data_IF_286292112637
#
_entry.id   IF_286292112637
#
_cell.length_a   1.000
_cell.length_b   1.000
_cell.length_c   1.000
_cell.angle_alpha   90.00
_cell.angle_beta   90.00
_cell.angle_gamma   90.00
#
_symmetry.space_group_name_H-M   'P 1'
#
loop_
_entity.id
_entity.type
_entity.pdbx_description
1 polymer ?
#
# COMPACT_ATOMS: atom_id res chain seq x y z
N UNK A 1 -1.30 66.18 -46.30
CA UNK A 1 -1.23 66.51 -44.49
C UNK A 1 -2.31 66.67 -44.33
N UNK A 2 -2.28 66.50 -43.01
CA UNK A 2 -2.18 66.24 -41.71
C UNK A 2 -3.72 66.62 -40.95
N UNK A 3 -3.56 65.71 -39.99
CA UNK A 3 -3.68 65.09 -38.85
C UNK A 3 -3.72 65.89 -37.63
N UNK A 4 -4.37 65.46 -36.26
CA UNK A 4 -4.46 65.84 -35.05
C UNK A 4 -5.96 66.49 -34.85
N UNK A 5 -6.73 66.38 -34.25
CA UNK A 5 -6.19 65.90 -32.18
C UNK A 5 -7.84 65.66 -31.55
N UNK A 6 -8.14 64.59 -30.89
CA UNK A 6 -8.10 64.01 -29.73
C UNK A 6 -9.04 63.47 -29.11
N UNK A 7 -8.51 62.34 -28.46
CA UNK A 7 -9.17 61.60 -26.94
C UNK A 7 -10.43 61.86 -26.58
N UNK A 8 -11.31 60.76 -25.92
CA UNK A 8 -11.29 59.77 -24.74
C UNK A 8 -11.99 58.71 -24.82
N UNK A 9 -11.65 57.59 -23.79
CA UNK A 9 -12.17 56.26 -23.52
C UNK A 9 -13.86 56.30 -23.07
N UNK A 10 -14.20 55.86 -23.15
CA UNK A 10 -15.76 54.78 -22.61
C UNK A 10 -15.08 53.30 -22.30
N UNK A 11 -14.91 52.87 -21.39
CA UNK A 11 -14.80 51.55 -21.21
C UNK A 11 -16.38 51.25 -20.83
N UNK A 12 -16.68 49.94 -21.42
CA UNK A 12 -17.85 49.18 -21.13
C UNK A 12 -17.79 47.67 -21.47
N UNK A 13 -17.60 46.68 -20.37
CA UNK A 13 -17.17 45.59 -20.78
C UNK A 13 -18.26 44.65 -20.78
N UNK A 14 -18.64 44.34 -22.08
CA UNK A 14 -19.50 43.48 -22.76
C UNK A 14 -19.25 41.95 -21.62
N UNK A 15 -19.55 41.29 -20.88
CA UNK A 15 -19.32 39.87 -20.23
C UNK A 15 -20.41 39.23 -21.02
N UNK A 16 -19.69 38.76 -22.25
CA UNK A 16 -19.99 38.24 -23.22
C UNK A 16 -19.63 35.94 -22.20
N UNK A 17 -20.49 35.95 -22.42
CA UNK A 17 -20.99 34.20 -21.96
C UNK A 17 -20.47 33.66 -22.87
N UNK A 18 -18.91 33.27 -22.97
CA UNK A 18 -18.66 31.54 -23.92
C UNK A 18 -19.64 30.56 -23.16
N UNK A 19 -20.89 30.28 -23.90
CA UNK A 19 -21.48 29.06 -24.28
C UNK A 19 -20.35 28.10 -24.45
N UNK A 20 -19.68 27.41 -23.77
CA UNK A 20 -18.78 26.38 -23.95
C UNK A 20 -19.96 25.46 -24.71
N UNK A 21 -19.74 25.04 -25.76
CA UNK A 21 -20.41 23.87 -26.52
C UNK A 21 -19.86 22.52 -25.33
N UNK A 22 -20.69 22.05 -25.01
CA UNK A 22 -20.62 20.76 -24.13
C UNK A 22 -19.80 19.58 -25.07
N UNK A 23 -18.29 19.48 -24.89
CA UNK A 23 -17.64 18.57 -25.99
C UNK A 23 -18.73 17.51 -25.75
N UNK A 24 -18.88 16.55 -27.15
CA UNK A 24 -19.65 15.66 -26.79
C UNK A 24 -18.51 14.41 -26.53
N UNK A 25 -18.45 13.76 -25.30
CA UNK A 25 -17.21 13.25 -24.98
C UNK A 25 -17.48 11.73 -24.98
N UNK A 26 -16.77 11.16 -25.82
CA UNK A 26 -16.21 9.58 -25.33
C UNK A 26 -15.69 9.25 -23.38
N UNK A 27 -17.22 8.94 -23.08
CA UNK A 27 -16.65 8.33 -21.38
C UNK A 27 -15.92 7.36 -21.56
N UNK A 28 -14.52 7.61 -21.38
CA UNK A 28 -13.56 6.44 -21.13
C UNK A 28 -11.85 7.11 -21.20
N UNK A 29 -11.54 7.56 -20.15
CA UNK A 29 -10.50 8.32 -19.54
C UNK A 29 -10.46 9.52 -20.34
N UNK A 30 -10.92 10.82 -19.82
CA UNK A 30 -9.84 12.07 -19.97
C UNK A 30 -8.57 12.21 -19.79
N UNK A 31 -7.77 13.14 -19.84
CA UNK A 31 -6.01 13.15 -19.54
C UNK A 31 -5.74 13.03 -18.38
N UNK A 32 -5.35 12.87 -17.88
CA UNK A 32 -4.73 13.14 -16.12
C UNK A 32 -4.86 14.40 -15.57
N UNK A 33 -6.18 14.62 -14.76
CA UNK A 33 -6.29 16.46 -14.46
C UNK A 33 -5.95 15.89 -12.92
N UNK A 34 -5.50 17.65 -12.56
CA UNK A 34 -4.99 18.13 -11.24
C UNK A 34 -6.04 18.49 -10.63
N UNK A 35 -6.45 17.74 -9.97
CA UNK A 35 -7.39 18.05 -8.93
C UNK A 35 -6.72 18.56 -7.62
N UNK A 36 -6.89 19.95 -6.73
CA UNK A 36 -6.10 20.53 -6.10
C UNK A 36 -6.92 19.93 -4.25
N UNK A 37 -8.06 19.46 -4.99
CA UNK A 37 -8.76 19.13 -3.93
C UNK A 37 -7.86 17.85 -2.67
N UNK A 38 -6.92 16.88 -3.22
CA UNK A 38 -6.53 15.82 -3.17
C UNK A 38 -5.16 16.36 -2.68
N UNK A 39 -4.82 17.97 -2.61
CA UNK A 39 -3.60 18.61 -2.19
C UNK A 39 -3.65 18.43 -0.74
N UNK A 40 -4.86 18.59 -0.04
CA UNK A 40 -5.32 19.20 1.72
C UNK A 40 -5.15 17.97 2.35
N UNK A 41 -4.38 16.60 1.80
CA UNK A 41 -4.18 15.40 2.37
C UNK A 41 -2.96 14.65 2.51
N UNK A 42 -2.40 14.45 4.12
CA UNK A 42 -1.08 14.24 4.29
C UNK A 42 -0.83 12.86 3.52
N UNK A 43 -1.39 12.61 2.43
CA UNK A 43 -0.70 11.50 1.38
C UNK A 43 0.84 11.82 1.59
N UNK A 44 1.80 10.60 1.08
CA UNK A 44 2.80 10.67 0.83
C UNK A 44 3.90 11.74 1.29
N UNK A 45 3.42 12.21 2.57
CA UNK A 45 4.42 12.96 3.38
C UNK A 45 4.90 12.80 4.23
N UNK A 46 5.99 11.98 4.19
CA UNK A 46 6.63 11.48 5.33
C UNK A 46 8.33 12.28 5.19
N UNK A 47 8.51 12.41 6.05
CA UNK A 47 10.04 13.13 6.38
C UNK A 47 11.12 12.24 5.45
N UNK A 48 10.85 11.19 5.22
CA UNK A 48 12.38 10.59 4.41
C UNK A 48 11.99 10.93 2.65
N UNK A 49 10.93 11.21 2.68
CA UNK A 49 10.47 11.55 0.89
C UNK A 49 11.01 12.72 0.41
N UNK A 50 11.31 13.89 1.38
CA UNK A 50 11.27 14.89 1.44
C UNK A 50 12.63 15.27 0.75
N UNK A 51 13.60 13.71 1.29
CA UNK A 51 14.98 13.90 0.43
C UNK A 51 14.98 13.64 -0.94
N UNK A 52 14.03 13.23 -1.04
CA UNK A 52 14.22 12.73 -2.87
C UNK A 52 13.33 13.48 -4.22
N UNK A 53 12.46 14.42 -3.31
CA UNK A 53 12.16 15.51 -4.18
C UNK A 53 11.03 15.59 -4.04
N UNK A 54 10.01 16.49 -4.92
CA UNK A 54 8.96 16.95 -4.99
C UNK A 54 7.98 15.78 -5.18
N UNK A 55 6.96 15.55 -4.57
CA UNK A 55 5.76 14.58 -5.14
C UNK A 55 4.84 15.23 -5.37
N UNK A 56 4.05 14.64 -6.90
CA UNK A 56 2.80 14.77 -7.31
C UNK A 56 1.82 13.95 -6.58
N UNK A 57 0.95 14.59 -6.35
CA UNK A 57 -0.21 13.62 -5.28
C UNK A 57 -1.37 14.81 -6.18
N UNK A 58 -1.33 15.40 -7.31
CA UNK A 58 -2.38 15.94 -7.61
C UNK A 58 -2.82 15.20 -9.44
N UNK A 59 -2.34 14.26 -9.46
CA UNK A 59 -2.97 13.19 -10.91
C UNK A 59 -4.55 12.66 -10.33
N UNK A 60 -5.27 12.51 -11.04
CA UNK A 60 -6.21 11.73 -11.38
C UNK A 60 -7.02 11.74 -12.50
N UNK A 61 -7.58 10.43 -12.56
CA UNK A 61 -8.49 10.08 -13.86
C UNK A 61 -10.04 10.06 -13.73
N UNK A 62 -10.74 10.15 -14.29
CA UNK A 62 -12.29 10.20 -14.32
C UNK A 62 -12.56 8.75 -14.76
N UNK A 63 -13.31 7.72 -14.44
CA UNK A 63 -14.52 6.65 -14.39
C UNK A 63 -15.29 6.64 -13.90
N UNK A 64 -16.35 6.15 -14.82
CA UNK A 64 -17.89 6.27 -14.58
C UNK A 64 -18.53 7.74 -14.19
N UNK A 65 -17.76 8.97 -14.40
CA UNK A 65 -17.43 10.10 -14.15
C UNK A 65 -17.37 10.56 -12.61
N UNK A 66 -16.79 9.66 -12.14
CA UNK A 66 -16.03 9.47 -10.70
C UNK A 66 -14.69 9.89 -10.62
N UNK A 67 -14.31 10.80 -10.37
CA UNK A 67 -12.64 11.23 -10.03
C UNK A 67 -12.01 10.08 -9.42
N UNK A 68 -10.51 9.80 -9.84
CA UNK A 68 -10.00 8.77 -8.94
C UNK A 68 -8.92 9.30 -9.17
N UNK A 69 -7.95 9.36 -7.64
CA UNK A 69 -6.45 9.83 -7.94
C UNK A 69 -5.56 8.76 -7.82
N UNK A 70 -4.80 8.95 -8.61
CA UNK A 70 -3.36 8.13 -8.47
C UNK A 70 -2.55 8.18 -7.37
N UNK A 71 -1.48 6.74 -7.89
CA UNK A 71 -0.62 6.37 -6.52
C UNK A 71 0.05 8.15 -6.92
N UNK A 72 0.79 8.69 -6.06
CA UNK A 72 1.93 9.35 -5.77
C UNK A 72 3.16 8.81 -6.49
N UNK A 73 3.62 9.61 -7.33
CA UNK A 73 5.12 9.36 -7.82
C UNK A 73 5.67 10.89 -7.63
N UNK A 74 7.21 10.70 -8.05
CA UNK A 74 8.25 11.85 -7.71
C UNK A 74 8.01 12.77 -9.15
N UNK A 75 8.00 14.21 -9.10
CA UNK A 75 7.63 15.22 -10.16
C UNK A 75 8.75 15.60 -11.00
N UNK A 76 10.26 14.59 -10.72
CA UNK A 76 11.12 14.93 -11.26
C UNK A 76 11.55 13.23 -10.84
N UNK A 77 11.47 12.22 -11.94
CA UNK A 77 11.70 10.80 -11.78
C UNK A 77 13.77 10.48 -11.63
N UNK A 78 14.62 11.47 -12.65
CA UNK A 78 15.72 11.42 -12.82
C UNK A 78 16.49 12.58 -11.62
N UNK A 79 15.70 13.65 -11.15
CA UNK A 79 15.85 13.99 -9.83
C UNK A 79 16.04 13.25 -8.62
N UNK A 80 15.16 12.26 -8.52
CA UNK A 80 14.76 11.47 -7.70
C UNK A 80 15.52 10.10 -7.39
N UNK A 81 15.89 9.57 -8.65
CA UNK A 81 17.10 8.73 -8.90
C UNK A 81 18.52 9.07 -8.61
N UNK A 82 18.77 10.43 -8.63
CA UNK A 82 19.65 10.72 -8.17
C UNK A 82 19.89 10.75 -7.15
N UNK A 83 18.69 11.64 -5.96
CA UNK A 83 18.93 11.54 -4.23
C UNK A 83 19.34 10.24 -3.98
N UNK A 84 18.26 8.96 -4.39
CA UNK A 84 18.64 7.63 -4.19
C UNK A 84 20.26 7.45 -3.73
N UNK A 85 20.46 7.52 -5.03
CA UNK A 85 22.17 7.07 -5.60
C UNK A 85 23.35 7.61 -4.13
N UNK A 86 23.04 9.13 -4.13
CA UNK A 86 23.62 10.39 -2.79
C UNK A 86 22.82 9.53 -1.65
N UNK A 87 22.16 9.36 -0.95
CA UNK A 87 21.78 8.88 0.11
C UNK A 87 22.07 7.28 0.84
N UNK A 88 21.94 6.37 0.04
CA UNK A 88 22.26 4.57 0.06
C UNK A 88 23.34 3.96 -0.79
N UNK A 89 24.61 5.08 -0.89
CA UNK A 89 26.24 4.42 -1.89
C UNK A 89 26.30 3.36 -1.06
N UNK A 90 26.21 3.33 -0.10
CA UNK A 90 26.80 1.37 0.49
C UNK A 90 25.77 0.57 0.25
N UNK A 91 24.71 0.50 0.74
CA UNK A 91 23.58 -0.70 -0.07
C UNK A 91 23.49 -0.92 -1.38
N UNK A 92 23.52 0.40 -2.13
CA UNK A 92 23.43 0.37 -3.86
C UNK A 92 25.17 -0.01 -4.03
N UNK A 93 26.06 0.24 -3.92
CA UNK A 93 27.47 -0.82 -4.21
C UNK A 93 27.30 -1.98 -3.90
N UNK A 94 26.72 -2.37 -2.53
CA UNK A 94 27.14 -3.72 -2.46
C UNK A 94 26.10 -4.52 -2.65
N UNK A 95 24.77 -4.34 -3.46
CA UNK A 95 24.04 -5.18 -4.47
C UNK A 95 24.50 -4.66 -5.82
N UNK A 96 25.30 -3.83 -6.26
CA UNK A 96 25.72 -3.71 -7.90
C UNK A 96 27.06 -4.77 -7.47
N UNK A 97 27.91 -4.65 -6.82
CA UNK A 97 29.28 -5.88 -6.84
C UNK A 97 28.30 -6.90 -7.22
N UNK A 98 28.46 -7.06 -5.75
CA UNK A 98 27.23 -8.94 -5.32
C UNK A 98 26.79 -9.30 -6.67
N UNK A 99 25.93 -8.48 -6.57
CA UNK A 99 25.32 -8.85 -8.14
C UNK A 99 25.91 -8.78 -10.02
N UNK A 100 26.80 -7.97 -9.62
CA UNK A 100 27.27 -7.60 -11.44
C UNK A 100 26.23 -6.57 -12.22
N UNK A 101 25.59 -5.87 -11.11
CA UNK A 101 24.37 -5.22 -11.98
C UNK A 101 25.57 -3.55 -12.17
N UNK A 102 24.80 -2.66 -13.28
CA UNK A 102 25.16 -1.60 -13.55
C UNK A 102 24.31 -0.70 -12.52
N UNK A 103 24.97 0.46 -11.74
CA UNK A 103 24.22 1.81 -11.18
C UNK A 103 22.86 1.94 -11.54
N UNK A 104 22.10 1.89 -10.38
CA UNK A 104 20.60 1.93 -10.23
C UNK A 104 20.12 3.29 -10.94
N UNK A 105 19.38 2.33 -12.12
CA UNK A 105 18.51 3.28 -13.00
C UNK A 105 17.29 2.80 -13.57
N UNK A 106 16.44 3.47 -14.12
CA UNK A 106 15.06 3.12 -14.61
C UNK A 106 14.56 2.04 -15.26
N UNK A 107 15.96 1.37 -15.85
CA UNK A 107 16.17 -0.04 -16.22
C UNK A 107 15.98 -1.08 -15.48
N UNK A 108 17.03 -1.04 -14.13
CA UNK A 108 17.06 -2.20 -13.26
C UNK A 108 16.74 -2.22 -12.21
N UNK A 109 15.93 -1.18 -11.61
CA UNK A 109 15.61 -0.36 -10.57
C UNK A 109 14.84 -1.47 -10.03
N UNK A 110 13.94 -2.64 -10.47
CA UNK A 110 13.24 -3.56 -10.08
C UNK A 110 13.88 -4.81 -9.71
N UNK A 111 15.19 -5.05 -10.13
CA UNK A 111 16.17 -6.06 -9.50
C UNK A 111 16.71 -5.48 -8.42
N UNK A 112 17.04 -4.05 -8.49
CA UNK A 112 17.90 -3.75 -6.88
C UNK A 112 16.72 -4.08 -6.09
N UNK A 113 15.41 -3.56 -6.44
CA UNK A 113 13.90 -4.20 -5.24
C UNK A 113 14.22 -5.86 -5.35
N UNK A 114 13.90 -6.95 -6.04
CA UNK A 114 14.18 -8.06 -5.73
C UNK A 114 15.63 -8.55 -4.98
N UNK A 115 16.56 -7.70 -4.88
CA UNK A 115 17.64 -8.34 -4.34
C UNK A 115 17.16 -7.87 -3.21
N UNK A 116 17.13 -6.76 -2.47
CA UNK A 116 16.70 -6.12 -1.38
C UNK A 116 15.83 -7.24 -0.69
N UNK A 117 14.43 -7.37 -1.15
CA UNK A 117 13.73 -8.24 -0.86
C UNK A 117 14.05 -9.82 -0.35
N UNK A 118 15.58 -10.43 -0.99
CA UNK A 118 15.90 -11.08 -0.87
C UNK A 118 17.01 -11.28 0.29
N UNK A 119 17.46 -9.67 0.57
CA UNK A 119 18.13 -9.42 1.47
C UNK A 119 17.93 -9.20 3.15
N UNK A 120 16.37 -9.36 3.06
CA UNK A 120 15.95 -8.58 4.64
C UNK A 120 16.40 -9.35 5.75
N UNK A 121 16.45 -11.06 5.27
CA UNK A 121 16.87 -11.99 6.90
C UNK A 121 18.29 -11.94 6.88
N UNK A 122 19.11 -11.43 6.23
CA UNK A 122 20.77 -10.98 6.18
C UNK A 122 21.23 -9.92 6.89
N UNK A 123 21.75 -10.22 7.89
CA UNK A 123 22.40 -8.68 8.70
C UNK A 123 23.45 -8.19 8.19
N UNK A 124 24.57 -8.85 7.09
CA UNK A 124 25.33 -8.47 6.43
C UNK A 124 25.30 -6.96 5.40
N UNK A 125 24.18 -7.03 5.14
CA UNK A 125 23.85 -5.95 4.06
C UNK A 125 23.16 -4.48 4.85
N UNK A 126 22.85 -4.87 6.17
CA UNK A 126 22.23 -4.31 6.74
C UNK A 126 22.85 -3.52 8.11
N UNK A 127 24.00 -2.55 8.04
CA UNK A 127 24.62 -2.04 9.06
C UNK A 127 24.62 -0.80 9.40
N UNK A 128 23.26 -0.01 9.07
CA UNK A 128 22.48 0.37 9.23
C UNK A 128 21.12 0.77 8.66
N UNK A 129 20.02 0.68 9.62
CA UNK A 129 18.62 0.53 9.31
C UNK A 129 18.45 1.95 8.79
N UNK A 130 19.10 2.94 8.48
CA UNK A 130 18.61 4.28 7.90
C UNK A 130 18.62 4.40 5.97
N UNK A 131 19.83 3.72 6.08
CA UNK A 131 19.75 3.18 4.42
C UNK A 131 18.36 2.34 3.68
N UNK A 132 18.37 1.48 4.57
CA UNK A 132 17.20 0.38 4.03
C UNK A 132 15.52 1.33 4.06
N UNK A 133 15.44 1.49 5.14
CA UNK A 133 14.06 2.59 5.10
C UNK A 133 14.62 3.56 4.07
N UNK A 134 15.42 4.42 3.79
CA UNK A 134 15.43 5.39 2.43
C UNK A 134 15.11 4.54 1.18
N UNK A 135 15.91 3.24 0.94
CA UNK A 135 15.37 2.66 -0.14
C UNK A 135 13.69 1.90 0.13
N UNK A 136 13.21 1.91 1.00
CA UNK A 136 11.98 1.13 1.08
C UNK A 136 10.69 2.28 0.84
N UNK A 137 11.40 3.39 1.61
CA UNK A 137 10.78 4.49 0.97
C UNK A 137 10.45 4.90 0.00
N UNK A 138 11.20 5.16 -0.80
CA UNK A 138 11.65 5.53 -2.32
C UNK A 138 10.96 4.21 -2.80
N UNK A 139 11.47 3.26 -3.05
CA UNK A 139 10.46 1.79 -4.19
C UNK A 139 9.26 1.99 -3.84
N UNK A 140 8.36 2.22 -2.93
CA UNK A 140 7.24 2.53 -2.59
C UNK A 140 6.81 3.50 -3.17
N UNK A 141 6.92 4.62 -3.43
CA UNK A 141 6.68 5.72 -4.64
C UNK A 141 6.93 5.41 -5.62
N UNK A 142 8.07 5.38 -6.06
CA UNK A 142 8.55 4.71 -7.87
C UNK A 142 7.52 3.92 -8.05
N UNK A 143 6.89 2.98 -7.34
CA UNK A 143 6.07 1.82 -8.18
C UNK A 143 4.52 2.64 -8.64
N UNK A 144 4.42 3.56 -8.12
CA UNK A 144 3.70 4.54 -8.24
C UNK A 144 3.27 5.28 -9.82
N UNK A 145 4.67 4.97 -10.67
CA UNK A 145 4.95 5.23 -11.99
C UNK A 145 4.41 3.75 -13.15
N UNK A 146 4.33 2.61 -12.62
CA UNK A 146 4.45 1.14 -13.05
C UNK A 146 2.75 1.10 -12.60
N UNK A 147 1.85 1.56 -11.45
CA UNK A 147 1.18 1.30 -11.34
C UNK A 147 -0.16 2.07 -12.04
N UNK A 148 0.49 3.34 -12.01
CA UNK A 148 -0.38 3.93 -12.68
C UNK A 148 -0.22 3.90 -14.54
N UNK A 149 1.02 3.71 -15.38
CA UNK A 149 1.00 3.09 -15.89
C UNK A 149 -0.15 2.04 -16.73
N UNK A 150 0.17 1.02 -15.67
CA UNK A 150 -1.19 -0.39 -16.15
C UNK A 150 -2.53 0.04 -16.20
N UNK A 151 -2.60 1.03 -15.34
CA UNK A 151 -3.79 1.55 -14.90
C UNK A 151 -4.40 2.29 -16.24
N UNK A 152 -4.11 3.13 -16.80
CA UNK A 152 -3.88 4.18 -17.86
C UNK A 152 -4.46 2.99 -19.00
N UNK A 153 -3.23 1.84 -19.49
CA UNK A 153 -3.27 1.33 -20.43
C UNK A 153 -4.79 0.38 -20.67
N UNK A 154 -4.88 -0.40 -18.87
CA UNK A 154 -6.31 -0.68 -18.68
C UNK A 154 -7.57 -0.05 -19.21
N UNK A 155 -7.58 1.50 -18.91
CA UNK A 155 -8.45 2.40 -19.05
C UNK A 155 -8.56 2.36 -20.68
N UNK A 156 -7.21 2.75 -21.09
CA UNK A 156 -7.35 2.63 -22.78
C UNK A 156 -8.00 1.24 -23.05
N UNK A 157 -7.51 0.50 -23.00
CA UNK A 157 -8.10 -0.76 -23.61
C UNK A 157 -9.73 -1.07 -23.24
N UNK A 158 -10.41 -0.09 -22.41
CA UNK A 158 -11.70 -0.03 -22.56
C UNK A 158 -12.75 0.59 -23.52
N UNK A 159 -12.05 0.98 -23.78
CA UNK A 159 -12.23 2.52 -25.63
C UNK A 159 -13.48 2.99 -24.71
N UNK A 160 -14.49 3.45 -25.41
CA UNK A 160 -15.73 3.55 -25.21
C UNK A 160 -16.77 3.87 -24.50
N UNK A 161 -16.65 2.99 -23.16
CA UNK A 161 -17.69 1.55 -22.27
C UNK A 161 -18.04 2.59 -21.48
N UNK A 162 -19.15 3.22 -21.80
CA UNK A 162 -20.38 3.97 -20.58
C UNK A 162 -20.31 3.04 -19.11
N UNK A 163 -20.04 1.99 -19.35
CA UNK A 163 -20.43 1.26 -17.70
C UNK A 163 -19.28 0.19 -17.76
N UNK A 164 -18.69 0.02 -16.67
CA UNK A 164 -18.09 -1.52 -16.47
C UNK A 164 -18.65 -2.33 -15.85
N UNK A 165 -18.63 -3.73 -15.63
CA UNK A 165 -18.42 -4.70 -15.34
C UNK A 165 -18.51 -5.15 -13.92
N UNK A 166 -18.78 -5.72 -13.08
CA UNK A 166 -18.11 -6.04 -11.47
C UNK A 166 -16.61 -6.48 -11.59
N UNK A 167 -16.30 -7.41 -12.55
CA UNK A 167 -14.82 -7.67 -12.62
C UNK A 167 -14.12 -6.96 -12.91
N UNK A 168 -14.71 -5.59 -13.88
CA UNK A 168 -13.83 -4.92 -14.37
C UNK A 168 -13.10 -3.56 -13.71
N UNK A 169 -14.63 -3.33 -12.57
CA UNK A 169 -14.53 -2.50 -11.27
C UNK A 169 -12.87 -2.94 -10.47
N UNK A 170 -13.33 -4.09 -10.29
CA UNK A 170 -12.07 -4.95 -9.60
C UNK A 170 -10.74 -4.56 -9.83
N UNK A 171 -10.87 -5.47 -11.49
CA UNK A 171 -9.53 -5.12 -11.89
C UNK A 171 -8.57 -3.80 -11.85
N UNK A 172 -9.67 -2.99 -11.78
CA UNK A 172 -9.54 -1.30 -12.33
C UNK A 172 -8.92 -0.51 -10.96
N UNK A 173 -10.23 -1.10 -9.73
CA UNK A 173 -10.16 -0.55 -8.17
C UNK A 173 -8.74 -0.95 -7.60
N UNK A 174 -8.31 -2.18 -8.24
CA UNK A 174 -6.95 -2.84 -7.41
C UNK A 174 -5.61 -1.95 -7.93
N UNK A 175 -5.83 -1.59 -8.86
CA UNK A 175 -4.59 -0.26 -9.48
C UNK A 175 -4.65 1.03 -8.96
N UNK A 176 -5.63 1.31 -8.38
CA UNK A 176 -6.11 2.80 -7.94
C UNK A 176 -4.97 2.66 -6.38
N UNK A 177 -5.07 3.86 -5.65
CA UNK A 177 -4.99 4.06 -4.09
C UNK A 177 -6.14 3.87 -3.62
N UNK A 178 -6.10 2.63 -2.33
CA UNK A 178 -6.97 2.30 -1.56
C UNK A 178 -8.32 3.77 -1.19
N UNK A 179 -7.99 4.71 -1.15
CA UNK A 179 -8.42 5.89 -0.80
C UNK A 179 -9.58 6.36 -2.18
N UNK A 180 -9.20 6.08 -3.18
CA UNK A 180 -9.87 6.69 -4.78
C UNK A 180 -11.17 6.04 -3.91
N UNK A 181 -11.99 6.33 -5.43
CA UNK A 181 -14.09 6.25 -5.06
C UNK A 181 -13.75 4.35 -5.36
N UNK A 182 -13.32 4.36 -6.67
CA UNK A 182 -13.39 3.02 -7.40
C UNK A 182 -12.97 1.99 -6.90
N UNK A 183 -11.73 2.42 -5.91
CA UNK A 183 -11.36 1.29 -5.45
C UNK A 183 -11.99 1.00 -4.20
N UNK A 184 -12.46 1.74 -2.90
CA UNK A 184 -13.41 1.67 -2.15
C UNK A 184 -14.79 0.98 -2.91
N UNK A 185 -15.21 1.05 -4.22
CA UNK A 185 -16.20 0.56 -4.64
C UNK A 185 -15.61 -0.91 -4.71
N UNK A 186 -14.59 -1.33 -5.75
CA UNK A 186 -13.69 -2.62 -5.50
C UNK A 186 -13.72 -3.41 -4.63
N UNK A 187 -13.12 -2.74 -3.36
CA UNK A 187 -13.67 -3.48 -1.96
C UNK A 187 -14.61 -3.66 -1.89
N UNK A 188 -16.04 -3.29 -1.81
CA UNK A 188 -16.46 -3.31 -1.35
C UNK A 188 -17.42 -4.76 -2.33
N UNK A 189 -17.55 -4.73 -3.65
CA UNK A 189 -17.67 -6.13 -3.85
C UNK A 189 -16.96 -7.12 -4.34
N UNK A 190 -15.43 -7.02 -3.58
CA UNK A 190 -14.48 -8.01 -3.20
C UNK A 190 -15.34 -8.76 -1.46
N UNK A 191 -15.64 -7.78 -0.88
CA UNK A 191 -15.89 -8.47 0.43
C UNK A 191 -16.80 -9.38 0.47
N UNK A 192 -18.04 -8.63 -0.59
CA UNK A 192 -19.27 -9.39 -0.63
C UNK A 192 -19.37 -10.55 -0.91
N UNK A 193 -17.93 -11.21 -2.05
CA UNK A 193 -17.94 -12.16 -2.33
C UNK A 193 -17.61 -13.21 -1.07
N UNK A 194 -17.30 -12.83 0.09
CA UNK A 194 -16.94 -13.61 0.59
C UNK A 194 -18.12 -13.17 2.50
N UNK A 195 -19.17 -13.01 2.24
CA UNK A 195 -20.04 -12.57 3.05
C UNK A 195 -20.20 -13.31 4.58
N UNK A 196 -20.39 -14.47 3.72
CA UNK A 196 -20.55 -15.50 4.85
C UNK A 196 -19.25 -16.05 5.52
N UNK A 197 -17.70 -15.26 5.51
CA UNK A 197 -16.57 -15.26 6.56
C UNK A 197 -16.00 -14.41 6.72
N UNK A 198 -17.04 -13.11 6.72
CA UNK A 198 -16.98 -11.98 6.87
C UNK A 198 -17.16 -12.15 8.73
N UNK A 199 -17.32 -12.40 9.46
CA UNK A 199 -17.80 -12.42 11.00
C UNK A 199 -16.48 -12.73 11.46
N UNK A 200 -17.24 -12.39 12.77
CA UNK A 200 -15.84 -12.60 13.92
C UNK A 200 -15.03 -13.99 13.76
N UNK A 201 -13.74 -13.93 14.37
CA UNK A 201 -12.89 -15.29 13.92
C UNK A 201 -13.60 -16.56 14.93
N UNK A 202 -13.50 -17.66 14.49
CA UNK A 202 -14.70 -18.96 14.80
C UNK A 202 -14.37 -19.46 16.01
N UNK A 203 -13.05 -19.28 16.34
CA UNK A 203 -11.47 -19.75 17.57
C UNK A 203 -10.73 -18.26 17.52
N UNK A 204 -11.17 -17.20 18.28
CA UNK A 204 -9.87 -16.04 18.73
C UNK A 204 -9.06 -17.22 19.22
N UNK A 205 -8.93 -17.73 20.75
CA UNK A 205 -7.91 -18.71 20.76
C UNK A 205 -6.76 -19.96 20.25
N UNK A 206 -7.28 -20.17 19.38
CA UNK A 206 -6.60 -20.87 18.60
C UNK A 206 -5.92 -19.98 17.32
N UNK A 207 -6.63 -18.37 16.51
CA UNK A 207 -6.04 -17.61 16.05
C UNK A 207 -4.61 -17.27 17.16
N UNK A 208 -4.76 -16.60 18.49
CA UNK A 208 -3.59 -16.52 19.43
C UNK A 208 -2.66 -17.36 19.60
N UNK A 209 -2.94 -18.51 20.32
CA UNK A 209 -1.93 -20.16 20.11
C UNK A 209 -1.40 -19.77 19.18
N UNK A 210 -1.66 -19.72 17.77
CA UNK A 210 -1.40 -20.22 16.31
C UNK A 210 0.16 -18.65 16.00
N UNK A 211 -0.63 -17.52 16.50
CA UNK A 211 0.51 -16.88 16.22
C UNK A 211 1.44 -16.85 17.62
N UNK A 212 1.13 -17.21 18.30
CA UNK A 212 2.53 -17.36 19.42
C UNK A 212 3.27 -17.76 19.45
N UNK A 213 2.58 -19.39 18.53
CA UNK A 213 4.01 -20.67 18.50
C UNK A 213 4.66 -20.44 16.91
N UNK A 214 3.85 -19.36 16.32
CA UNK A 214 4.33 -19.44 14.93
C UNK A 214 5.64 -18.39 14.44
N UNK A 215 5.16 -17.37 15.58
CA UNK A 215 5.68 -15.92 15.16
C UNK A 215 7.26 -16.05 15.11
N UNK A 216 7.46 -16.57 15.67
CA UNK A 216 9.29 -16.44 16.03
C UNK A 216 10.18 -17.74 14.64
N UNK A 217 9.23 -18.78 14.36
CA UNK A 217 9.71 -19.71 13.28
C UNK A 217 8.57 -19.67 12.26
N UNK A 218 8.41 -19.15 11.11
CA UNK A 218 7.53 -19.60 10.13
C UNK A 218 7.04 -21.28 10.09
N UNK A 219 5.48 -21.99 9.91
CA UNK A 219 5.15 -22.95 9.76
C UNK A 219 5.53 -23.18 8.27
N UNK A 220 6.62 -23.60 7.78
CA UNK A 220 7.57 -23.56 6.59
C UNK A 220 6.52 -25.08 5.79
N UNK A 221 6.77 -26.40 7.07
CA UNK A 221 6.30 -26.92 6.15
C UNK A 221 4.93 -27.40 6.12
N UNK A 222 4.06 -26.71 6.77
CA UNK A 222 2.41 -26.67 6.17
C UNK A 222 1.91 -25.71 4.98
N UNK A 223 2.36 -24.31 5.65
CA UNK A 223 1.91 -23.35 4.73
C UNK A 223 3.10 -23.02 4.13
N UNK A 224 4.70 -23.28 3.39
CA UNK A 224 5.36 -22.63 3.07
C UNK A 224 5.64 -21.33 3.30
N UNK A 225 6.70 -20.45 3.29
CA UNK A 225 7.47 -19.26 3.25
C UNK A 225 6.90 -18.93 2.48
N UNK A 226 5.98 -17.69 2.65
CA UNK A 226 5.72 -16.73 0.94
C UNK A 226 6.68 -15.91 0.56
N UNK A 227 7.81 -16.25 -0.40
CA UNK A 227 8.66 -15.56 -1.36
C UNK A 227 8.26 -14.93 -2.48
N UNK A 228 7.70 -13.82 -2.72
CA UNK A 228 7.39 -13.20 -3.98
C UNK A 228 8.67 -12.69 -4.83
N UNK A 229 8.68 -13.01 -5.82
CA UNK A 229 10.21 -12.04 -6.68
C UNK A 229 9.79 -10.47 -6.82
N UNK A 230 8.26 -10.16 -6.31
CA UNK A 230 7.83 -8.40 -6.88
C UNK A 230 7.64 -7.95 -5.02
N UNK A 231 6.82 -8.83 -4.62
CA UNK A 231 6.35 -8.48 -2.87
C UNK A 231 7.33 -8.26 -2.21
N UNK A 232 7.65 -6.95 -1.09
CA UNK A 232 8.25 -6.93 0.02
C UNK A 232 7.35 -7.92 1.14
N UNK A 233 8.55 -8.26 1.49
CA UNK A 233 7.71 -8.68 3.32
C UNK A 233 6.45 -10.08 2.87
N UNK A 234 6.32 -10.52 1.37
CA UNK A 234 4.51 -11.46 1.25
C UNK A 234 4.89 -12.49 2.54
N UNK A 235 5.30 -12.68 3.19
CA UNK A 235 5.30 -14.14 4.34
C UNK A 235 4.40 -13.17 5.41
N UNK A 236 4.58 -12.10 5.83
CA UNK A 236 3.68 -11.39 6.86
C UNK A 236 2.30 -11.05 6.46
N UNK A 237 1.59 -11.38 5.12
CA UNK A 237 0.26 -11.31 4.96
C UNK A 237 0.36 -13.42 4.54
N UNK A 238 1.12 -14.01 4.52
CA UNK A 238 0.92 -15.61 4.50
C UNK A 238 0.75 -16.25 6.12
N UNK A 239 1.59 -15.58 7.23
CA UNK A 239 1.56 -15.71 8.40
C UNK A 239 0.02 -15.03 9.11
N UNK A 240 -0.78 -14.30 8.51
CA UNK A 240 -1.80 -13.92 8.94
C UNK A 240 -2.90 -14.64 8.32
N UNK A 241 -2.73 -15.31 7.04
CA UNK A 241 -3.24 -15.72 6.51
C UNK A 241 -3.66 -17.13 7.24
N UNK A 242 -2.71 -18.07 7.71
CA UNK A 242 -2.30 -18.76 8.65
C UNK A 242 -2.77 -18.96 9.77
N UNK A 243 -2.87 -17.60 10.74
CA UNK A 243 -4.00 -17.38 11.83
C UNK A 243 -5.30 -17.25 11.60
N UNK A 244 -5.75 -17.09 10.88
CA UNK A 244 -6.91 -16.36 10.54
C UNK A 244 -7.55 -18.22 9.27
N UNK A 245 -6.72 -18.74 9.16
CA UNK A 245 -7.27 -20.35 8.70
C UNK A 245 -7.55 -21.15 10.29
N UNK A 246 -6.56 -21.30 10.89
CA UNK A 246 -6.55 -21.80 12.30
C UNK A 246 -6.87 -21.16 13.02
N UNK A 247 -8.10 -20.03 13.02
CA UNK A 247 -9.64 -19.80 13.69
C UNK A 247 -10.42 -20.43 13.34
N UNK A 248 -10.21 -21.48 12.04
CA UNK A 248 -11.12 -22.15 11.56
C UNK A 248 -12.35 -21.26 10.65
N UNK A 249 -12.03 -20.04 9.96
CA UNK A 249 -11.97 -19.73 8.86
C UNK A 249 -11.67 -20.72 7.43
N UNK A 250 -13.31 -21.10 6.80
CA UNK A 250 -12.90 -21.75 6.08
C UNK A 250 -11.78 -21.12 4.51
N UNK A 251 -11.32 -21.64 3.65
CA UNK A 251 -10.90 -20.97 2.69
C UNK A 251 -11.70 -21.55 1.48
N UNK A 252 -11.87 -20.20 0.47
CA UNK A 252 -12.16 -19.48 -0.78
C UNK A 252 -11.78 -20.18 -2.03
N UNK A 253 -11.87 -21.17 -2.85
CA UNK A 253 -10.66 -21.47 -3.18
C UNK A 253 -11.14 -21.57 -4.67
N UNK A 254 -10.23 -20.90 -5.57
CA UNK A 254 -10.39 -20.54 -6.71
C UNK A 254 -9.42 -21.03 -8.53
N UNK A 255 -9.78 -21.57 -9.31
CA UNK A 255 -8.68 -21.72 -10.35
C UNK A 255 -7.52 -21.19 -10.52
N UNK A 256 -8.26 -19.87 -10.29
CA UNK A 256 -7.25 -18.27 -10.88
C UNK A 256 -6.81 -17.91 -9.31
N UNK A 257 -5.51 -17.48 -8.94
CA UNK A 257 -4.68 -16.56 -7.97
C UNK A 257 -5.33 -15.27 -8.02
N UNK A 258 -6.04 -14.53 -8.48
CA UNK A 258 -6.52 -13.57 -8.46
C UNK A 258 -8.07 -14.17 -7.62
N UNK A 259 -8.37 -14.62 -7.68
CA UNK A 259 -9.62 -14.89 -6.95
C UNK A 259 -9.89 -16.03 -5.54
N UNK A 260 -10.37 -15.38 -4.17
CA UNK A 260 -10.68 -16.24 -3.62
C UNK A 260 -9.73 -15.87 -2.23
N UNK A 261 -9.67 -16.93 -1.11
CA UNK A 261 -8.66 -16.35 -0.31
C UNK A 261 -8.43 -17.85 0.12
N UNK A 262 -7.08 -18.48 -0.34
CA UNK A 262 -6.95 -19.76 -0.13
C UNK A 262 -5.12 -20.05 -0.46
N UNK A 263 -4.91 -21.36 0.32
CA UNK A 263 -3.83 -22.05 0.33
C UNK A 263 -4.22 -23.30 -0.32
N UNK A 264 -3.17 -23.92 -0.98
CA UNK A 264 -3.03 -25.28 -0.86
C UNK A 264 -1.76 -26.25 -0.79
N UNK A 265 -1.27 -27.14 -0.33
CA UNK A 265 -0.09 -28.18 -0.35
C UNK A 265 -0.58 -29.19 -1.18
N UNK A 266 0.35 -29.75 -2.08
CA UNK A 266 0.18 -30.57 -2.92
C UNK A 266 1.35 -31.70 -2.51
N UNK A 267 0.74 -33.23 -2.76
CA UNK A 267 1.66 -34.43 -2.37
C UNK A 267 3.33 -34.20 -2.63
N UNK A 268 4.15 -33.47 -3.11
CA UNK A 268 5.12 -32.88 -3.44
C UNK A 268 5.83 -31.80 -2.49
N UNK A 269 4.96 -31.39 -1.53
CA UNK A 269 5.18 -30.34 -0.39
C UNK A 269 5.49 -29.23 -1.15
N UNK A 270 4.50 -29.23 -2.86
CA UNK A 270 4.42 -27.30 -3.07
C UNK A 270 3.33 -26.72 -2.94
N UNK A 271 3.73 -25.29 -2.18
CA UNK A 271 2.77 -25.05 -1.83
C UNK A 271 2.29 -23.54 -2.73
N UNK A 272 1.04 -23.57 -3.15
CA UNK A 272 0.29 -22.64 -4.16
C UNK A 272 -0.89 -21.48 -3.19
N UNK A 273 -0.77 -20.38 -3.52
CA UNK A 273 -1.45 -19.59 -2.71
C UNK A 273 -2.60 -18.48 -3.85
N UNK A 274 -3.89 -17.58 -3.33
CA UNK A 274 -4.17 -16.78 -3.89
C UNK A 274 -3.21 -15.64 -3.11
N UNK A 275 -3.17 -14.49 -4.43
CA UNK A 275 -2.98 -13.15 -4.37
C UNK A 275 -3.02 -12.59 -2.51
N UNK A 276 -4.31 -12.33 -2.37
CA UNK A 276 -5.14 -12.54 -1.08
C UNK A 276 -4.68 -12.99 -0.19
N UNK A 277 -3.75 -14.20 -0.29
CA UNK A 277 -3.53 -14.56 0.64
C UNK A 277 -1.93 -14.09 1.21
N UNK A 278 -1.19 -13.77 -0.01
CA UNK A 278 0.13 -13.34 0.79
C UNK A 278 0.17 -11.78 0.06
N UNK A 279 -0.55 -11.21 -0.25
CA UNK A 279 -0.64 -10.00 -0.59
C UNK A 279 -1.19 -8.74 0.35
N UNK A 280 -0.70 -8.16 1.07
CA UNK A 280 -1.10 -7.31 2.28
C UNK A 280 -2.14 -6.22 1.75
N UNK A 281 -1.72 -5.34 0.67
CA UNK A 281 -2.98 -4.64 0.03
C UNK A 281 -3.95 -5.50 -0.58
N UNK A 282 -3.99 -6.42 -1.24
CA UNK A 282 -5.29 -7.08 -1.76
C UNK A 282 -5.99 -7.92 -0.55
N UNK A 283 -5.39 -8.41 0.99
CA UNK A 283 -5.87 -9.16 1.57
C UNK A 283 -6.29 -8.14 2.88
N UNK A 284 -6.06 -6.70 2.64
CA UNK A 284 -6.38 -5.68 3.51
C UNK A 284 -7.28 -5.37 2.77
N UNK A 285 -7.86 -5.25 1.47
CA UNK A 285 -9.50 -4.82 0.84
C UNK A 285 -10.45 -6.07 0.77
N UNK A 286 -10.01 -7.36 0.79
CA UNK A 286 -10.63 -8.66 0.68
C UNK A 286 -11.17 -8.86 2.30
N UNK A 287 -10.52 -8.61 2.80
CA UNK A 287 -10.94 -9.09 4.18
C UNK A 287 -11.53 -7.71 5.23
N UNK A 288 -10.89 -6.32 4.63
CA UNK A 288 -11.40 -4.82 4.74
C UNK A 288 -11.24 -4.61 5.92
N UNK A 289 -10.87 -2.98 6.19
CA UNK A 289 -10.24 -2.59 6.43
C UNK A 289 -11.15 -1.73 7.68
N UNK A 290 -11.60 -1.84 8.76
CA UNK A 290 -12.61 -1.46 9.56
C UNK A 290 -12.26 -0.08 10.29
N UNK A 291 -11.35 0.61 9.95
CA UNK A 291 -10.54 1.61 10.99
C UNK A 291 -8.99 1.96 10.40
N UNK A 292 -9.05 3.29 10.42
CA UNK A 292 -7.57 3.55 9.85
C UNK A 292 -7.20 5.12 10.63
N UNK A 293 -5.85 5.13 10.96
CA UNK A 293 -5.47 6.33 11.45
C UNK A 293 -3.88 6.88 11.18
N UNK A 294 -3.46 7.70 11.40
CA UNK A 294 -1.69 8.14 11.59
C UNK A 294 -1.34 8.48 12.49
N UNK A 295 -2.43 8.44 13.55
CA UNK A 295 -2.28 8.47 15.16
C UNK A 295 -2.23 7.07 16.21
N UNK A 296 -0.79 7.13 16.46
CA UNK A 296 -0.66 5.62 17.13
C UNK A 296 -1.64 5.74 18.10
N UNK A 297 -1.64 6.21 19.29
CA UNK A 297 -2.57 6.43 20.19
C UNK A 297 -3.73 5.84 19.90
N UNK A 298 -4.31 6.89 19.21
CA UNK A 298 -5.66 6.36 18.66
C UNK A 298 -6.20 5.44 17.85
N UNK A 299 -4.83 4.93 17.40
CA UNK A 299 -4.84 3.19 16.97
C UNK A 299 -4.58 2.38 18.11
N UNK A 300 -3.61 2.02 18.86
CA UNK A 300 -3.87 1.31 20.10
C UNK A 300 -4.91 1.10 20.90
N UNK A 301 -5.68 2.75 20.96
CA UNK A 301 -7.09 2.37 21.72
C UNK A 301 -8.50 1.68 21.17
N UNK A 302 -7.97 2.04 19.37
CA UNK A 302 -9.14 0.92 18.61
C UNK A 302 -9.09 -0.18 18.35
N UNK A 303 -7.70 -1.14 18.67
CA UNK A 303 -7.20 -2.46 18.20
C UNK A 303 -7.59 -3.47 19.51
N UNK A 304 -8.04 -4.44 19.59
CA UNK A 304 -7.93 -5.63 20.44
C UNK A 304 -7.62 -6.76 19.91
N UNK A 305 -7.11 -8.13 21.38
CA UNK A 305 -6.68 -9.07 21.47
C UNK A 305 -7.32 -9.46 19.82
N UNK A 306 -7.05 -10.66 18.95
CA UNK A 306 -7.44 -10.80 17.69
C UNK A 306 -7.63 -10.04 16.62
N UNK A 307 -7.54 -8.86 16.83
CA UNK A 307 -7.30 -7.78 15.29
C UNK A 307 -6.32 -7.94 14.46
N UNK A 308 -6.42 -8.04 13.38
CA UNK A 308 -5.60 -8.42 11.81
C UNK A 308 -5.23 -6.83 12.13
N UNK A 309 -4.01 -6.71 11.52
CA UNK A 309 -3.54 -4.85 11.69
C UNK A 309 -2.63 -4.93 10.59
N UNK A 310 -2.75 -3.28 9.61
CA UNK A 310 -1.56 -3.22 8.75
C UNK A 310 -1.03 -1.97 8.71
N UNK A 311 -0.03 -1.92 8.53
CA UNK A 311 0.24 -0.77 7.65
C UNK A 311 0.54 -0.33 6.07
N UNK A 312 0.21 1.78 5.98
CA UNK A 312 0.48 1.54 4.68
C UNK A 312 1.51 2.86 4.92
N UNK A 313 2.96 2.71 4.69
CA UNK A 313 4.13 3.03 5.36
C UNK A 313 4.36 4.14 4.57
N UNK A 314 4.05 4.89 3.46
CA UNK A 314 4.01 6.26 2.98
C UNK A 314 2.57 7.05 3.37
N UNK A 315 1.25 6.19 3.63
CA UNK A 315 0.05 6.21 3.91
C UNK A 315 -0.16 7.28 2.13
N UNK A 316 0.07 5.91 1.25
CA UNK A 316 0.00 6.28 -0.25
C UNK A 316 -1.42 5.40 -0.94
N UNK A 317 -1.82 4.52 -0.16
CA UNK A 317 -3.03 3.71 -0.61
C UNK A 317 -2.55 2.52 -0.65
N UNK A 318 -1.81 1.79 -0.65
CA UNK A 318 -1.16 0.70 -0.18
C UNK A 318 -1.07 -0.06 0.84
N UNK A 319 -1.28 -1.43 1.32
CA UNK A 319 -1.21 -1.74 2.35
C UNK A 319 0.14 -2.36 2.11
N UNK A 320 1.06 -2.35 3.01
CA UNK A 320 2.43 -3.19 2.79
C UNK A 320 2.60 -3.99 3.89
N UNK A 321 1.98 -3.64 4.87
CA UNK A 321 2.81 -5.00 6.14
C UNK A 321 1.41 -5.14 6.68
N UNK A 322 1.65 -6.31 7.53
CA UNK A 322 0.42 -7.27 7.91
C UNK A 322 1.22 -7.86 9.14
N UNK A 323 0.24 -7.59 10.78
CA UNK A 323 0.69 -8.18 11.90
C UNK A 323 -0.81 -8.85 12.38
N UNK A 324 -0.76 -9.22 13.91
CA UNK A 324 -1.88 -9.92 14.67
C UNK A 324 -1.58 -9.13 15.73
N UNK A 325 -2.84 -8.93 16.78
CA UNK A 325 -2.71 -8.28 17.69
C UNK A 325 -3.18 -9.95 18.67
N UNK A 326 -1.87 -10.01 19.64
CA UNK A 326 -1.88 -11.36 20.65
C UNK A 326 -1.88 -11.28 21.84
N UNK A 327 -1.84 -9.64 22.76
CA UNK A 327 -1.97 -9.13 23.76
C UNK A 327 -2.63 -7.26 23.60
N UNK A 328 -3.44 -7.18 24.64
CA UNK A 328 -3.44 -5.71 24.91
C UNK A 328 -3.31 -5.20 26.25
N UNK A 329 -2.56 -4.43 26.88
CA UNK A 329 -2.23 -3.72 27.87
C UNK A 329 -4.27 -3.12 28.32
N UNK A 330 -4.81 -3.20 30.07
CA UNK A 330 -5.91 -2.38 30.29
C UNK A 330 -5.77 -1.38 30.30
N UNK A 331 -4.85 -0.67 30.65
CA UNK A 331 -4.78 0.88 30.42
C UNK A 331 -3.51 1.48 29.91
N UNK A 332 -3.85 2.64 29.29
CA UNK A 332 -2.49 3.72 29.19
C UNK A 332 -1.38 3.80 30.08
N UNK A 333 -0.27 3.74 29.75
CA UNK A 333 1.04 3.97 30.40
C UNK A 333 2.08 4.71 29.68
N UNK A 334 3.13 5.27 30.00
CA UNK A 334 4.22 6.05 29.36
C UNK A 334 5.47 4.99 29.20
N UNK A 335 5.41 4.51 27.66
CA UNK A 335 6.45 3.81 27.06
C UNK A 335 7.26 4.86 25.97
N UNK A 336 8.88 4.51 25.34
CA UNK A 336 9.41 4.98 24.70
C UNK A 336 8.78 6.65 24.45
N UNK A 337 8.53 7.66 25.37
CA UNK A 337 8.62 8.89 24.94
C UNK A 337 7.39 9.61 24.95
N UNK A 338 6.05 8.46 24.77
CA UNK A 338 4.44 8.40 24.42
C UNK A 338 3.72 7.61 25.38
N UNK A 339 2.28 8.29 25.43
CA UNK A 339 1.04 7.18 26.31
C UNK A 339 0.22 6.42 25.70
N UNK A 340 0.07 5.60 25.70
CA UNK A 340 -0.47 4.38 24.64
C UNK A 340 -1.03 2.96 25.41
N UNK A 341 -1.81 2.66 25.39
CA UNK A 341 -2.04 1.19 25.87
C UNK A 341 -1.05 0.22 25.19
N UNK A 342 -0.41 -0.46 25.55
CA UNK A 342 0.56 -1.10 24.72
C UNK A 342 -0.03 -2.59 24.80
N UNK A 343 -0.04 -3.05 23.77
CA UNK A 343 -0.14 -4.10 23.03
C UNK A 343 1.27 -4.91 22.24
N UNK A 344 0.74 -6.56 22.14
CA UNK A 344 1.72 -7.42 21.45
C UNK A 344 1.29 -7.22 19.99
N UNK A 345 2.43 -7.22 18.92
CA UNK A 345 2.17 -7.66 17.58
C UNK A 345 3.00 -9.00 17.44
N UNK A 346 2.26 -10.27 16.44
CA UNK A 346 2.55 -10.95 16.07
C UNK A 346 2.88 -10.22 14.61
N UNK A 347 4.22 -10.79 13.34
CA UNK A 347 4.17 -10.45 12.66
C UNK A 347 5.78 -11.18 12.05
N UNK A 348 5.69 -11.24 10.20
CA UNK A 348 6.93 -11.92 9.40
C UNK A 348 7.50 -11.24 8.95
N UNK A 349 7.92 -10.45 9.21
CA UNK A 349 8.99 -8.99 8.31
C UNK A 349 10.13 -9.55 8.90
N UNK A 350 10.14 -10.01 10.14
CA UNK A 350 11.30 -9.86 11.24
C UNK A 350 10.65 -11.28 12.13
N UNK A 351 9.91 -11.59 12.16
CA UNK A 351 9.63 -12.94 12.54
C UNK A 351 9.75 -12.86 14.30
N UNK A 352 8.79 -11.99 15.19
CA UNK A 352 8.23 -11.72 16.40
C UNK A 352 7.10 -11.97 16.85
N UNK A 353 6.98 -11.94 17.93
CA UNK A 353 5.87 -12.15 18.88
C UNK A 353 6.16 -10.90 20.10
N UNK A 354 6.17 -9.62 19.79
CA UNK A 354 6.77 -8.62 20.84
C UNK A 354 6.06 -7.35 21.35
N UNK A 355 5.93 -7.03 22.29
CA UNK A 355 5.65 -5.64 22.86
C UNK A 355 6.27 -4.85 21.39
N UNK A 356 4.76 -3.94 21.39
CA UNK A 356 4.91 -2.15 20.76
C UNK A 356 6.32 -1.82 21.47
N UNK A 357 6.41 -1.47 22.75
CA UNK A 357 7.39 -0.95 23.45
C UNK A 357 8.52 -1.38 23.57
N UNK A 358 9.00 -2.90 22.91
CA UNK A 358 10.54 -3.37 22.67
C UNK A 358 11.14 -2.64 21.61
N UNK A 359 12.49 -2.90 21.79
CA UNK A 359 13.24 -2.62 20.72
C UNK A 359 12.79 -3.90 19.63
N UNK A 360 12.84 -2.92 18.10
CA UNK A 360 12.45 -3.82 17.03
C UNK A 360 11.86 -4.32 16.96
N UNK A 361 10.40 -3.77 17.80
CA UNK A 361 9.14 -3.36 17.73
C UNK A 361 8.90 -2.30 16.32
N UNK A 362 8.42 -1.53 17.06
CA UNK A 362 8.98 0.04 16.21
C UNK A 362 7.57 0.15 15.56
N UNK A 363 6.59 -0.31 16.46
CA UNK A 363 5.18 -0.11 15.43
C UNK A 363 4.42 1.25 16.11
N UNK A 364 4.88 1.99 17.07
CA UNK A 364 4.73 3.54 17.59
C UNK A 364 4.96 4.43 16.70
N UNK A 365 6.29 4.16 15.96
CA UNK A 365 6.72 5.83 15.11
C UNK A 365 6.12 5.42 13.64
N UNK A 366 5.77 4.48 13.38
CA UNK A 366 5.33 4.30 12.05
C UNK A 366 4.60 5.93 11.55
N UNK A 367 3.25 5.96 12.20
CA UNK A 367 2.65 7.26 12.08
C UNK A 367 3.55 8.64 12.17
N UNK A 368 4.21 9.31 12.56
CA UNK A 368 5.23 10.17 12.67
C UNK A 368 6.66 9.86 11.48
N UNK A 369 7.01 8.90 10.87
CA UNK A 369 7.30 8.19 10.11
C UNK A 369 6.58 8.66 8.54
N UNK A 370 5.79 9.21 8.97
CA UNK A 370 3.98 9.12 7.89
C UNK A 370 3.51 8.72 7.37
N UNK A 371 3.49 7.58 7.99
CA UNK A 371 2.89 6.36 7.62
C UNK A 371 1.21 6.40 8.20
N UNK A 372 0.68 5.14 7.80
CA UNK A 372 -0.57 5.08 8.28
C UNK A 372 -1.26 3.40 9.16
N UNK A 373 -1.93 3.24 10.52
CA UNK A 373 -2.13 2.23 10.39
C UNK A 373 -3.67 1.86 10.07
N UNK A 374 -4.20 0.74 10.03
CA UNK A 374 -5.43 0.19 9.87
C UNK A 374 -5.84 -1.04 10.50
N UNK A 375 -6.70 -1.25 10.87
CA UNK A 375 -7.29 -2.46 11.75
C UNK A 375 -8.16 -3.15 10.36
N UNK A 376 -7.70 -4.35 10.15
CA UNK A 376 -8.43 -5.06 9.00
C UNK A 376 -8.81 -6.44 9.89
N UNK A 377 -10.60 -6.61 9.32
CA UNK A 377 -10.98 -7.60 10.32
C UNK A 377 -11.05 -7.54 11.71
N UNK A 378 -11.95 -8.17 12.42
CA UNK A 378 -11.76 -8.40 13.52
C UNK A 378 -12.56 -9.83 13.93
#
# INVERSE_FOLDING_TARGET
MSYEKKILLGITTVIGGLLLSTPIYATGAEPIGKNLEFNNTRHCDSPILKQFGKIDREQTVIIEGKINPLYCTFTDESYALKQLRNRIPNTLNLISSKHSLKEINKSNIVEYKKILNSLSDNSEFFQNDEELQNFKSFIDIYEGYNRNEKLLEKIKALGNKDKLSKEEKIKIGMLLPYYAPLAVEASSYMQEQLRALRGTLPDLNAAVRYAEKYAWTPNADEYGVAKQKFIADADCTNFVSQILHASGVSQVVYGNENYGWWHRKNWLNIHSYSVSWINADVFARYMGVGYTTTNHRSFAQNIIVGDFIALDHENNGSWDHMGFVTYRDNAERWYNGRYYQNYIVAQHTSNYNMWVSEEGNGWELKGDEGGRYGRVRR
#
